data_IF_591135884953
#
_entry.id   IF_591135884953
#
_cell.length_a   1.000
_cell.length_b   1.000
_cell.length_c   1.000
_cell.angle_alpha   90.00
_cell.angle_beta   90.00
_cell.angle_gamma   90.00
#
_symmetry.space_group_name_H-M   'P 1'
#
loop_
_entity.id
_entity.type
_entity.pdbx_description
1 polymer ?
#
# COMPACT_ATOMS: atom_id res chain seq x y z
N UNK A 1 1.92 -11.71 12.13
CA UNK A 1 -0.01 -11.70 11.86
C UNK A 1 -0.01 -12.22 10.29
N UNK A 2 -0.87 -13.54 10.55
CA UNK A 2 -1.08 -14.00 9.09
C UNK A 2 -1.88 -13.34 8.51
N UNK A 3 -2.05 -13.24 7.03
CA UNK A 3 -2.67 -12.69 6.39
C UNK A 3 -3.85 -13.15 6.41
N UNK A 4 -4.35 -13.89 6.15
CA UNK A 4 -5.76 -14.10 6.50
C UNK A 4 -6.36 -13.63 7.52
N UNK A 5 -6.18 -13.32 8.76
CA UNK A 5 -6.40 -12.01 9.95
C UNK A 5 -5.98 -10.60 9.54
N UNK A 6 -5.38 -10.31 8.56
CA UNK A 6 -5.06 -8.82 7.81
C UNK A 6 -6.21 -8.63 6.85
N UNK A 7 -6.42 -9.48 5.98
CA UNK A 7 -7.53 -9.07 5.17
C UNK A 7 -9.03 -9.51 5.48
N UNK A 8 -9.31 -9.91 6.98
CA UNK A 8 -10.38 -10.28 7.33
C UNK A 8 -10.63 -8.98 8.00
N UNK A 9 -9.49 -8.24 8.39
CA UNK A 9 -10.01 -6.72 9.55
C UNK A 9 -10.91 -5.64 9.05
N UNK A 10 -12.28 -5.31 9.93
CA UNK A 10 -13.29 -4.33 9.35
C UNK A 10 -12.89 -3.33 8.78
N UNK A 11 -11.85 -2.64 9.68
CA UNK A 11 -11.65 -0.99 8.84
C UNK A 11 -10.28 -1.64 7.20
N UNK A 12 -9.96 -2.89 7.68
CA UNK A 12 -9.55 -3.09 5.54
C UNK A 12 -10.52 -3.31 4.56
N UNK A 13 -11.54 -3.99 4.83
CA UNK A 13 -13.01 -4.35 3.94
C UNK A 13 -13.24 -3.03 3.47
N UNK A 14 -13.74 -1.98 4.73
CA UNK A 14 -14.04 -0.61 3.90
C UNK A 14 -13.10 0.05 2.85
N UNK A 15 -12.01 -0.09 3.59
CA UNK A 15 -10.71 0.36 2.70
C UNK A 15 -10.54 -0.11 1.24
N UNK A 16 -10.86 -1.74 1.25
CA UNK A 16 -10.46 -2.54 -0.31
C UNK A 16 -11.75 -2.55 -1.09
N UNK A 17 -11.69 -1.92 -2.52
CA UNK A 17 -12.69 -2.47 -3.39
C UNK A 17 -12.74 -3.64 -3.64
N UNK A 18 -13.43 -3.86 -4.51
CA UNK A 18 -13.97 -5.60 -5.26
C UNK A 18 -12.51 -5.86 -5.93
N UNK A 19 -12.25 -4.83 -6.80
CA UNK A 19 -10.98 -5.04 -7.11
C UNK A 19 -9.52 -5.37 -6.90
N UNK A 20 -9.10 -4.12 -5.45
CA UNK A 20 -8.19 -4.75 -4.78
C UNK A 20 -8.10 -5.76 -4.36
N UNK A 21 -9.40 -6.34 -3.70
CA UNK A 21 -9.95 -7.83 -3.28
C UNK A 21 -9.61 -8.86 -3.85
N UNK A 22 -9.43 -8.52 -5.28
CA UNK A 22 -8.55 -9.57 -6.62
C UNK A 22 -7.22 -9.56 -6.48
N UNK A 23 -6.62 -8.22 -6.28
CA UNK A 23 -5.49 -8.51 -6.35
C UNK A 23 -4.94 -9.29 -4.54
N UNK A 24 -5.35 -8.85 -3.81
CA UNK A 24 -4.76 -9.10 -2.79
C UNK A 24 -5.28 -10.80 -2.91
N UNK A 25 -6.04 -11.12 -3.46
CA UNK A 25 -5.81 -12.93 -3.46
C UNK A 25 -4.37 -13.25 -3.71
N UNK A 26 -3.79 -12.72 -4.30
CA UNK A 26 -2.71 -13.40 -5.25
C UNK A 26 -1.07 -12.56 -3.64
N UNK A 27 -1.72 -12.04 -2.79
CA UNK A 27 -0.89 -11.80 -1.86
C UNK A 27 -0.47 -13.17 -1.12
N UNK A 28 1.07 -13.19 -1.25
CA UNK A 28 1.38 -14.64 -0.66
C UNK A 28 1.99 -14.39 1.13
N UNK A 29 2.66 -13.27 1.10
CA UNK A 29 3.28 -12.96 2.72
C UNK A 29 3.35 -11.19 2.90
N UNK A 30 3.29 -10.92 4.05
CA UNK A 30 3.58 -9.46 4.73
C UNK A 30 4.46 -9.65 5.60
N UNK A 31 5.31 -8.97 5.30
CA UNK A 31 6.55 -8.78 5.70
C UNK A 31 6.95 -7.20 6.22
N UNK A 32 6.95 -7.16 7.67
CA UNK A 32 7.26 -5.72 8.25
C UNK A 32 8.98 -5.81 8.71
N UNK A 33 9.47 -4.90 8.38
CA UNK A 33 11.02 -4.63 8.75
C UNK A 33 11.00 -3.40 9.40
N UNK A 34 11.03 -3.28 10.86
CA UNK A 34 11.75 -2.22 11.43
C UNK A 34 12.80 -1.77 11.05
N UNK A 35 13.18 -0.79 10.91
CA UNK A 35 14.32 0.52 10.86
C UNK A 35 15.28 -0.09 12.05
N UNK A 36 16.85 0.03 11.78
CA UNK A 36 17.78 -0.17 12.52
C UNK A 36 17.24 0.37 13.76
N UNK A 37 17.33 1.42 14.26
CA UNK A 37 16.80 2.27 15.33
C UNK A 37 15.00 2.38 15.26
N UNK A 38 13.99 1.59 15.62
CA UNK A 38 13.14 1.22 16.26
C UNK A 38 11.76 2.41 16.09
N UNK A 39 12.67 3.73 16.55
CA UNK A 39 11.76 4.77 16.48
C UNK A 39 11.98 5.87 15.40
N UNK A 40 12.96 5.44 14.19
CA UNK A 40 13.11 6.17 13.28
C UNK A 40 12.49 5.67 12.19
N UNK A 41 11.58 4.36 12.04
CA UNK A 41 10.62 3.57 11.00
C UNK A 41 10.59 2.97 10.70
N UNK A 42 9.77 2.17 10.08
CA UNK A 42 9.20 1.01 9.45
C UNK A 42 8.88 0.69 8.21
N UNK A 43 9.34 -0.67 7.61
CA UNK A 43 8.56 -1.09 5.90
C UNK A 43 8.22 -1.82 5.92
N UNK A 44 7.02 -1.86 5.17
CA UNK A 44 6.15 -2.92 4.96
C UNK A 44 6.05 -3.58 3.40
N UNK A 45 5.95 -4.67 3.32
CA UNK A 45 6.22 -5.34 1.94
C UNK A 45 5.47 -6.20 1.48
N UNK A 46 4.62 -5.77 0.48
CA UNK A 46 3.38 -7.03 0.36
C UNK A 46 3.93 -7.95 -0.75
N UNK A 47 4.47 -9.24 -0.27
CA UNK A 47 4.84 -10.26 -1.64
C UNK A 47 3.50 -10.93 -2.48
N UNK A 48 3.66 -10.67 -2.84
CA UNK A 48 2.56 -11.01 -4.72
C UNK A 48 3.19 -12.41 -5.31
N UNK A 49 2.30 -13.10 -5.84
CA UNK A 49 2.58 -14.47 -6.24
C UNK A 49 2.33 -13.35 -7.95
N UNK A 50 2.92 -14.11 -9.02
CA UNK A 50 2.38 -13.48 -10.67
C UNK A 50 1.31 -13.32 -10.53
N UNK A 51 0.90 -12.16 -10.95
CA UNK A 51 -0.57 -11.80 -11.53
C UNK A 51 -0.67 -11.29 -12.46
N UNK A 52 -1.94 -10.72 -13.24
CA UNK A 52 -1.68 -10.15 -14.17
C UNK A 52 -2.39 -8.78 -14.64
N UNK A 53 -2.49 -8.32 -12.59
CA UNK A 53 -2.69 -6.74 -12.69
C UNK A 53 -1.30 -6.01 -12.44
N UNK A 54 -0.43 -6.27 -11.97
CA UNK A 54 1.13 -5.70 -12.58
C UNK A 54 2.57 -6.36 -12.53
N UNK A 55 3.31 -5.62 -12.84
CA UNK A 55 4.66 -6.64 -12.92
C UNK A 55 5.90 -7.37 -11.79
N UNK A 56 5.75 -6.05 -11.38
CA UNK A 56 6.43 -6.66 -9.11
C UNK A 56 5.96 -6.97 -8.89
N UNK A 57 6.36 -8.58 -8.75
CA UNK A 57 5.92 -8.99 -7.31
C UNK A 57 5.81 -8.55 -5.89
N UNK A 58 6.68 -7.11 -5.35
CA UNK A 58 6.99 -6.84 -4.31
C UNK A 58 6.58 -5.25 -4.53
N UNK A 59 6.10 -4.81 -3.25
CA UNK A 59 5.48 -3.60 -3.19
C UNK A 59 5.97 -3.39 -1.64
N UNK A 60 6.99 -2.56 -1.60
CA UNK A 60 7.65 -1.99 -0.12
C UNK A 60 7.19 -0.87 -0.10
N UNK A 61 6.35 -0.39 1.20
CA UNK A 61 6.08 0.72 1.65
C UNK A 61 7.17 1.36 3.14
N UNK A 62 7.92 2.47 2.81
CA UNK A 62 8.68 2.72 3.76
C UNK A 62 8.49 4.10 4.59
N UNK A 63 8.61 4.22 5.80
CA UNK A 63 8.01 5.16 6.80
C UNK A 63 9.08 5.75 6.99
N UNK A 64 9.87 6.98 7.25
CA UNK A 64 11.02 6.88 7.79
C UNK A 64 10.65 8.96 8.41
N UNK A 65 10.98 8.30 9.91
CA UNK A 65 10.48 9.46 11.35
C UNK A 65 11.57 10.15 11.33
N UNK A 66 12.08 11.76 11.17
CA UNK A 66 13.21 12.40 11.54
C UNK A 66 13.10 13.02 12.78
N UNK A 67 13.96 13.17 12.99
CA UNK A 67 13.66 13.14 14.82
C UNK A 67 13.59 15.12 14.79
N UNK A 68 13.39 15.90 13.64
CA UNK A 68 13.07 17.66 13.28
C UNK A 68 11.46 17.07 13.52
N UNK A 69 10.61 16.52 14.14
CA UNK A 69 9.38 15.87 13.72
C UNK A 69 8.46 15.66 12.32
N UNK A 70 9.11 15.49 11.30
CA UNK A 70 9.00 14.87 9.99
C UNK A 70 9.48 13.49 9.94
N UNK A 71 8.10 13.23 8.83
CA UNK A 71 7.86 11.71 8.23
C UNK A 71 8.76 11.55 6.64
N UNK A 72 9.14 11.36 6.05
CA UNK A 72 9.41 10.80 4.44
C UNK A 72 8.99 9.73 4.89
N UNK A 73 7.68 9.58 3.28
CA UNK A 73 7.23 8.39 2.95
C UNK A 73 7.56 7.69 1.68
N UNK A 74 8.64 6.76 1.59
CA UNK A 74 8.77 6.01 0.19
C UNK A 74 7.86 5.08 -0.41
N UNK A 75 7.47 4.39 -1.52
CA UNK A 75 6.77 3.57 -2.06
C UNK A 75 7.51 2.60 -3.17
N UNK A 76 7.22 1.77 -3.76
CA UNK A 76 7.45 1.20 -5.17
C UNK A 76 6.43 1.81 -5.81
N UNK A 77 7.61 2.00 -6.83
CA UNK A 77 6.11 2.49 -7.90
C UNK A 77 5.39 1.52 -8.89
N UNK A 78 4.71 1.40 -8.59
CA UNK A 78 3.75 0.43 -9.43
C UNK A 78 3.52 0.14 -10.62
N UNK A 79 4.33 -0.70 -11.65
CA UNK A 79 3.97 -0.60 -13.35
C UNK A 79 2.84 -1.52 -13.20
N UNK A 80 2.15 -1.43 -13.49
CA UNK A 80 0.03 -1.65 -13.44
C UNK A 80 0.77 -1.89 -14.97
N UNK A 81 -0.11 -3.45 -15.81
CA UNK A 81 -0.14 -3.68 -16.83
C UNK A 81 -1.53 -3.07 -17.98
N UNK A 82 -1.72 -3.08 -18.66
CA UNK A 82 -2.57 -2.07 -19.93
C UNK A 82 -3.72 -2.79 -19.42
N UNK A 83 -4.46 -1.83 -19.57
CA UNK A 83 -6.20 -2.44 -19.04
C UNK A 83 -6.26 -1.63 -17.82
N UNK A 84 -5.33 -2.17 -16.57
CA UNK A 84 -5.21 -1.55 -15.21
C UNK A 84 -4.77 -0.16 -14.79
N UNK A 85 -4.49 0.44 -15.64
CA UNK A 85 -3.70 1.68 -15.15
C UNK A 85 -4.91 3.08 -15.50
N UNK A 86 -6.24 2.30 -16.13
CA UNK A 86 -7.04 3.23 -16.47
C UNK A 86 -7.54 3.89 -14.90
N UNK A 87 -7.69 2.40 -13.77
CA UNK A 87 -8.77 2.46 -12.74
C UNK A 87 -7.56 3.36 -11.70
N UNK A 88 -5.64 3.16 -11.92
CA UNK A 88 -4.79 3.81 -10.35
C UNK A 88 -5.39 4.97 -11.08
N UNK A 89 -4.81 5.72 -12.18
CA UNK A 89 -5.18 7.40 -12.45
C UNK A 89 -6.59 7.76 -11.58
N UNK A 90 -7.80 7.13 -11.81
CA UNK A 90 -9.24 7.69 -10.72
C UNK A 90 -8.77 7.67 -9.46
N UNK A 91 -7.64 6.80 -8.76
CA UNK A 91 -7.29 6.51 -7.50
C UNK A 91 -6.74 7.76 -7.05
N UNK A 92 -5.79 8.44 -8.03
CA UNK A 92 -4.77 9.62 -7.84
C UNK A 92 -5.84 10.62 -7.59
N UNK A 93 -6.51 10.71 -8.51
CA UNK A 93 -7.83 11.95 -8.69
C UNK A 93 -8.72 12.00 -7.46
N UNK A 94 -9.35 11.12 -6.49
CA UNK A 94 -9.73 10.78 -5.33
C UNK A 94 -9.23 11.28 -4.07
N UNK A 95 -7.72 11.01 -4.42
CA UNK A 95 -7.21 11.10 -3.01
C UNK A 95 -6.10 12.22 -3.26
N UNK A 96 -6.50 13.20 -4.40
CA UNK A 96 -5.88 14.10 -3.98
C UNK A 96 -6.94 15.36 -3.79
N UNK A 97 -8.64 14.86 -4.28
CA UNK A 97 -10.10 15.66 -3.23
C UNK A 97 -9.74 16.07 -2.17
N UNK A 98 -9.42 14.64 -1.57
CA UNK A 98 -9.40 14.61 -0.11
C UNK A 98 -8.32 15.53 0.96
N UNK A 99 -7.28 15.46 0.04
CA UNK A 99 -6.34 16.70 0.53
C UNK A 99 -6.67 18.19 0.73
N UNK A 100 -7.46 18.57 0.10
CA UNK A 100 -8.29 19.87 -0.18
C UNK A 100 -9.33 20.14 0.52
N UNK A 101 -9.99 19.04 1.36
CA UNK A 101 -10.92 19.52 2.20
C UNK A 101 -10.83 19.23 3.68
N UNK A 102 -9.89 19.89 4.29
CA UNK A 102 -9.72 20.35 5.72
C UNK A 102 -8.97 21.39 5.74
N UNK A 103 -9.89 22.22 5.62
CA UNK A 103 -9.64 23.89 6.24
C UNK A 103 -11.20 25.02 6.22
N UNK A 104 -11.95 24.68 7.20
CA UNK A 104 -12.90 24.93 7.57
C UNK A 104 -12.83 25.32 8.43
#
# INVERSE_FOLDING_TARGET
>A
MCIMQFLSHPALCDLLTEEDQKIFKYLDSLDMEDSKDVMSGYSITFNFKENAHFEDTKLKKTFTFFEEGTAKITSTYIKWNEGMVMLALQMESITRKRRQTTFG
#
